data_IF_391555353734
#
_entry.id   IF_391555353734
#
_cell.length_a   1.000
_cell.length_b   1.000
_cell.length_c   1.000
_cell.angle_alpha   90.00
_cell.angle_beta   90.00
_cell.angle_gamma   90.00
#
_symmetry.space_group_name_H-M   'P 1'
#
loop_
_entity.id
_entity.type
_entity.pdbx_description
1 polymer ?
#
# COMPACT_ATOMS: atom_id res chain seq x y z
N UNK A 1 35.65 18.60 -0.50
CA UNK A 1 34.57 18.77 -0.96
C UNK A 1 33.90 18.11 -2.39
N UNK A 2 33.26 17.29 -2.07
CA UNK A 2 32.80 16.43 -3.66
C UNK A 2 32.76 16.88 -4.45
N UNK A 3 32.97 16.49 -6.08
CA UNK A 3 33.49 17.17 -7.23
C UNK A 3 31.77 16.99 -7.67
N UNK A 4 31.42 18.00 -8.65
CA UNK A 4 29.67 17.73 -8.96
C UNK A 4 29.70 16.59 -9.94
N UNK A 5 28.83 15.42 -9.79
CA UNK A 5 28.27 14.65 -10.80
C UNK A 5 27.97 13.05 -10.49
N UNK A 6 28.80 12.21 -9.71
CA UNK A 6 28.82 11.04 -10.09
C UNK A 6 27.95 10.27 -9.27
N UNK A 7 27.63 10.13 -7.69
CA UNK A 7 27.16 9.32 -6.83
C UNK A 7 26.05 9.69 -6.05
N UNK A 8 25.68 10.68 -5.91
CA UNK A 8 24.81 11.32 -4.88
C UNK A 8 23.35 11.53 -5.66
N UNK A 9 23.56 12.08 -6.50
CA UNK A 9 22.39 12.35 -7.60
C UNK A 9 21.52 11.11 -7.92
N UNK A 10 23.05 9.76 -8.21
CA UNK A 10 22.19 8.80 -8.49
C UNK A 10 21.73 7.72 -7.45
N UNK A 11 22.09 7.92 -6.28
CA UNK A 11 21.33 7.36 -5.11
C UNK A 11 20.29 7.33 -5.29
N UNK A 12 20.24 9.03 -4.92
CA UNK A 12 18.90 9.89 -4.93
C UNK A 12 17.47 9.36 -5.67
N UNK A 13 18.52 9.95 -7.41
CA UNK A 13 17.55 9.58 -8.21
C UNK A 13 16.67 7.96 -8.67
N UNK A 14 17.63 7.06 -8.22
CA UNK A 14 17.25 5.53 -8.03
C UNK A 14 16.61 5.29 -6.59
N UNK A 15 16.40 6.22 -5.87
CA UNK A 15 14.99 5.68 -4.47
C UNK A 15 14.23 6.53 -5.35
N UNK A 16 14.03 7.83 -5.55
CA UNK A 16 13.02 8.48 -5.89
C UNK A 16 11.98 8.08 -6.94
N UNK A 17 12.32 7.13 -7.78
CA UNK A 17 11.63 6.30 -9.21
C UNK A 17 11.30 5.38 -8.39
N UNK A 18 11.63 4.62 -7.24
CA UNK A 18 10.92 3.47 -6.41
C UNK A 18 9.40 3.79 -6.05
N UNK A 19 8.55 2.90 -6.23
CA UNK A 19 7.21 3.01 -6.90
C UNK A 19 6.61 3.22 -4.98
N UNK A 20 7.31 2.66 -4.03
CA UNK A 20 6.98 3.62 -2.75
C UNK A 20 7.72 4.26 -2.01
N UNK A 21 7.91 5.23 -2.76
CA UNK A 21 9.14 6.23 -2.53
C UNK A 21 8.00 7.61 -2.08
N UNK A 22 8.31 8.59 -0.95
CA UNK A 22 7.95 9.71 -0.59
C UNK A 22 8.97 10.80 0.21
N UNK A 23 8.63 11.82 0.03
CA UNK A 23 9.67 12.79 0.59
C UNK A 23 9.90 12.64 1.99
N UNK A 24 9.40 11.82 2.66
CA UNK A 24 9.46 11.25 4.39
C UNK A 24 10.62 10.24 4.00
N UNK A 25 11.08 9.75 2.90
CA UNK A 25 11.59 8.46 2.66
C UNK A 25 13.23 8.76 2.13
N UNK A 26 13.25 9.76 1.58
CA UNK A 26 14.38 10.35 1.02
C UNK A 26 15.82 9.75 1.87
N UNK A 27 16.34 9.50 1.23
CA UNK A 27 17.94 9.29 1.43
C UNK A 27 18.78 10.24 2.65
N UNK A 28 19.38 9.55 3.64
CA UNK A 28 20.12 10.79 4.61
C UNK A 28 21.46 10.65 4.08
N UNK A 29 22.17 11.72 4.01
CA UNK A 29 23.60 11.33 3.94
C UNK A 29 24.44 12.59 4.84
N UNK A 30 25.26 11.52 5.40
CA UNK A 30 26.01 12.33 6.60
C UNK A 30 27.55 11.80 6.51
N UNK A 31 28.58 12.92 6.10
CA UNK A 31 29.95 12.62 6.46
C UNK A 31 30.76 13.43 7.27
N UNK A 32 31.09 13.09 7.58
CA UNK A 32 32.71 13.48 8.74
C UNK A 32 34.17 13.49 7.86
N UNK A 33 35.27 13.92 9.25
CA UNK A 33 36.56 13.69 8.87
C UNK A 33 37.18 12.19 8.57
N UNK A 34 36.24 10.87 9.08
CA UNK A 34 36.31 9.47 9.16
C UNK A 34 35.28 8.87 9.11
N UNK A 35 34.34 9.17 8.22
CA UNK A 35 33.16 8.62 7.91
C UNK A 35 32.10 8.99 6.91
N UNK A 36 31.60 8.05 6.00
CA UNK A 36 30.58 8.73 5.45
C UNK A 36 29.74 7.68 5.94
N UNK A 37 28.04 7.76 5.90
CA UNK A 37 26.95 7.08 6.15
C UNK A 37 26.01 7.83 5.47
N UNK A 38 25.37 6.34 5.20
CA UNK A 38 24.06 6.53 4.06
C UNK A 38 22.98 5.71 4.95
N UNK A 39 21.63 6.53 5.25
CA UNK A 39 20.71 5.94 5.56
C UNK A 39 19.73 5.88 4.80
N UNK A 40 18.94 4.63 4.04
CA UNK A 40 18.07 4.58 3.00
C UNK A 40 17.05 4.31 4.21
N UNK A 41 15.60 5.13 3.68
CA UNK A 41 14.23 4.63 4.40
C UNK A 41 13.75 3.20 4.09
N UNK A 42 13.66 2.12 4.33
CA UNK A 42 13.11 0.95 3.80
C UNK A 42 11.96 1.17 3.28
N UNK A 43 11.29 1.51 1.97
CA UNK A 43 10.48 1.60 1.12
C UNK A 43 9.62 0.88 1.33
N UNK A 44 9.92 -0.65 1.72
CA UNK A 44 8.76 -1.87 1.12
C UNK A 44 8.29 -2.38 2.55
N UNK A 45 8.47 -1.66 4.20
CA UNK A 45 7.47 -1.45 5.39
C UNK A 45 7.00 -0.21 5.28
N UNK A 46 5.78 -0.16 4.61
CA UNK A 46 4.29 0.31 5.20
C UNK A 46 3.95 -0.05 6.38
N UNK A 47 4.55 -0.39 7.26
CA UNK A 47 3.20 -0.24 9.01
C UNK A 47 3.03 1.18 9.50
N UNK A 48 1.74 1.43 9.81
CA UNK A 48 1.36 2.66 9.55
C UNK A 48 1.54 3.07 10.70
N UNK A 49 1.67 4.17 10.86
CA UNK A 49 1.39 5.56 11.89
C UNK A 49 2.17 6.50 11.73
N UNK A 50 1.44 7.92 11.29
CA UNK A 50 0.68 8.96 11.54
C UNK A 50 0.18 9.60 10.69
N UNK A 51 -1.11 9.83 10.55
CA UNK A 51 -1.98 10.66 9.47
C UNK A 51 -2.95 11.38 10.22
N UNK A 52 -2.60 12.37 10.70
CA UNK A 52 -3.57 13.53 11.41
C UNK A 52 -4.90 13.31 10.41
N UNK A 53 -5.72 13.98 11.28
CA UNK A 53 -7.54 14.28 11.10
C UNK A 53 -7.67 14.84 9.57
N UNK A 54 -8.46 14.14 8.42
CA UNK A 54 -10.21 14.47 8.45
C UNK A 54 -10.90 13.46 8.01
N UNK A 55 -11.72 12.75 8.34
CA UNK A 55 -12.97 11.90 7.80
C UNK A 55 -13.63 12.01 8.77
N UNK A 56 -15.12 12.11 9.13
CA UNK A 56 -16.09 12.00 9.69
C UNK A 56 -16.04 10.16 10.25
N UNK A 57 -15.69 10.12 11.29
CA UNK A 57 -16.19 8.68 11.83
C UNK A 57 -17.26 8.65 12.40
N UNK A 58 -17.99 7.62 11.44
CA UNK A 58 -19.46 6.52 11.62
C UNK A 58 -19.47 5.37 11.35
N UNK A 59 -18.44 4.66 11.17
CA UNK A 59 -18.51 3.00 11.19
C UNK A 59 -17.91 2.60 12.32
N UNK A 60 -18.42 1.27 13.39
CA UNK A 60 -17.93 0.29 14.18
C UNK A 60 -16.77 0.22 14.19
N UNK A 61 -15.82 0.28 15.18
CA UNK A 61 -14.46 -0.13 15.34
C UNK A 61 -14.72 -1.57 15.98
N UNK A 62 -14.58 -2.83 15.30
CA UNK A 62 -13.89 -4.42 15.96
C UNK A 62 -12.90 -4.69 14.91
N UNK A 63 -12.51 -4.34 13.84
CA UNK A 63 -11.70 -5.70 13.09
C UNK A 63 -10.82 -4.32 12.35
N UNK A 64 -9.52 -4.91 13.16
CA UNK A 64 -7.83 -4.14 12.63
C UNK A 64 -7.92 -4.26 11.06
N UNK A 65 -8.96 -3.51 10.54
CA UNK A 65 -8.60 -3.91 8.97
C UNK A 65 -7.28 -2.80 8.49
N UNK A 66 -6.39 -3.41 7.80
CA UNK A 66 -4.97 -2.91 7.38
C UNK A 66 -5.77 -1.74 6.07
N UNK A 67 -5.26 -1.09 6.42
CA UNK A 67 -5.58 0.54 5.24
C UNK A 67 -5.56 -0.33 3.93
N UNK A 68 -4.59 -1.29 3.58
CA UNK A 68 -4.82 -2.07 2.25
C UNK A 68 -5.69 -2.77 2.01
N UNK A 69 -6.79 -3.33 3.18
CA UNK A 69 -7.76 -4.18 3.18
C UNK A 69 -9.24 -3.28 2.91
N UNK A 70 -8.80 -2.15 3.26
CA UNK A 70 -10.36 -0.98 3.08
C UNK A 70 -9.78 -0.60 1.55
N UNK A 71 -8.69 -0.55 1.25
CA UNK A 71 -8.82 0.10 -0.23
C UNK A 71 -9.16 -0.89 -1.60
N UNK A 72 -8.78 -2.17 -0.85
CA UNK A 72 -9.07 -3.27 -1.53
C UNK A 72 -10.97 -3.65 -1.52
N UNK A 73 -11.82 -3.37 -0.41
CA UNK A 73 -12.89 -3.36 -0.63
C UNK A 73 -13.48 -1.86 -1.26
N UNK A 74 -12.90 -1.01 -1.47
CA UNK A 74 -13.40 0.53 -2.04
C UNK A 74 -13.39 0.03 -3.42
N UNK A 75 -12.17 -0.44 -4.25
CA UNK A 75 -11.96 -0.92 -5.30
C UNK A 75 -13.06 -1.73 -5.81
N UNK A 76 -13.44 -2.81 -5.07
CA UNK A 76 -14.37 -3.77 -5.24
C UNK A 76 -15.61 -2.84 -5.26
N UNK A 77 -16.08 -2.56 -4.29
CA UNK A 77 -17.51 -1.61 -4.05
C UNK A 77 -17.39 -0.18 -5.56
N UNK A 78 -16.59 0.24 -6.20
CA UNK A 78 -16.43 1.17 -7.16
C UNK A 78 -16.60 0.13 -8.34
N UNK A 79 -16.10 -1.35 -8.72
CA UNK A 79 -16.11 -1.92 -9.62
C UNK A 79 -15.85 -3.71 -9.27
N UNK A 80 -17.14 -4.09 -8.97
CA UNK A 80 -17.73 -5.96 -8.34
C UNK A 80 -16.86 -6.53 -9.53
N UNK A 81 -16.44 -5.91 -10.94
CA UNK A 81 -15.76 -6.87 -12.01
C UNK A 81 -14.59 -7.19 -12.24
N UNK A 82 -13.95 -5.88 -10.94
CA UNK A 82 -12.03 -5.87 -11.21
C UNK A 82 -11.28 -7.02 -10.92
N UNK A 83 -10.55 -7.38 -11.76
CA UNK A 83 -9.55 -8.27 -12.04
C UNK A 83 -8.33 -8.13 -10.46
N UNK A 84 -7.87 -8.82 -9.98
CA UNK A 84 -6.96 -8.73 -8.85
C UNK A 84 -5.55 -8.34 -9.21
N UNK A 85 -5.55 -8.41 -10.80
CA UNK A 85 -4.24 -7.77 -11.18
C UNK A 85 -4.54 -6.15 -11.79
N UNK A 86 -5.57 -5.97 -11.89
CA UNK A 86 -6.15 -4.37 -12.27
C UNK A 86 -6.20 -3.91 -10.29
N UNK A 87 -6.34 -4.16 -9.24
CA UNK A 87 -5.73 -4.07 -8.61
C UNK A 87 -4.83 -4.03 -7.88
N UNK A 88 -3.96 -5.07 -8.78
CA UNK A 88 -2.26 -5.12 -8.29
C UNK A 88 -1.70 -3.39 -8.31
N UNK A 89 -2.19 -3.46 -10.00
CA UNK A 89 -1.77 -2.07 -10.48
C UNK A 89 -2.11 -0.79 -9.76
N UNK A 90 -3.81 -0.63 -9.72
CA UNK A 90 -3.97 0.52 -9.26
C UNK A 90 -3.81 0.65 -7.63
N UNK A 91 -3.06 -0.68 -6.54
CA UNK A 91 -2.54 0.08 -5.47
C UNK A 91 -0.94 -0.06 -5.53
N UNK A 92 -0.36 -0.85 -6.73
CA UNK A 92 1.36 -0.56 -6.59
C UNK A 92 1.31 -1.97 -5.93
N UNK A 93 1.46 -2.70 -5.67
CA UNK A 93 1.39 -4.08 -4.96
C UNK A 93 1.38 -5.45 -5.78
N UNK A 94 1.88 -6.49 -5.59
CA UNK A 94 1.77 -7.96 -6.30
C UNK A 94 0.06 -8.37 -6.58
N UNK A 95 -0.37 -8.89 -7.33
CA UNK A 95 -1.38 -9.92 -7.43
C UNK A 95 -1.32 -10.83 -6.28
N UNK A 96 -0.43 -11.52 -6.37
CA UNK A 96 -0.28 -12.59 -4.68
C UNK A 96 -0.48 -11.77 -3.37
N UNK A 97 0.02 -10.26 -2.98
CA UNK A 97 -0.51 -9.51 -1.72
C UNK A 97 -2.13 -9.17 -1.78
N UNK A 98 -2.47 -9.23 -3.02
CA UNK A 98 -3.91 -8.70 -2.85
C UNK A 98 -4.66 -10.35 -2.81
N UNK A 99 -4.41 -11.10 -3.05
CA UNK A 99 -5.35 -12.16 -2.63
C UNK A 99 -4.86 -12.76 -1.33
N UNK A 100 -3.68 -12.87 -0.86
CA UNK A 100 -3.58 -12.92 0.77
C UNK A 100 -4.31 -12.18 1.24
N UNK A 101 -4.49 -10.91 1.14
CA UNK A 101 -5.49 -10.27 2.00
C UNK A 101 -6.74 -10.40 1.78
N UNK A 102 -7.39 -10.61 0.65
CA UNK A 102 -9.01 -11.33 0.25
C UNK A 102 -9.12 -12.50 1.24
N UNK A 103 -7.93 -13.26 1.25
CA UNK A 103 -8.33 -14.59 1.88
C UNK A 103 -8.11 -14.67 2.90
N UNK A 104 -7.75 -13.47 3.91
CA UNK A 104 -7.41 -12.69 5.32
C UNK A 104 -9.10 -12.28 5.61
N UNK A 105 -9.63 -11.59 4.74
CA UNK A 105 -10.79 -11.08 4.64
C UNK A 105 -12.11 -12.28 4.43
N UNK A 106 -12.19 -12.80 5.52
CA UNK A 106 -13.62 -13.87 5.45
C UNK A 106 -15.02 -12.94 5.32
N UNK A 107 -15.26 -11.63 4.41
CA UNK A 107 -16.41 -11.42 4.19
C UNK A 107 -16.16 -10.59 2.61
N UNK A 108 -15.14 -11.34 1.79
CA UNK A 108 -15.38 -11.11 0.47
C UNK A 108 -15.42 -12.55 -0.26
N UNK A 109 -15.86 -12.47 -1.36
CA UNK A 109 -15.44 -14.05 -2.15
C UNK A 109 -16.03 -13.70 -3.31
N UNK A 110 -15.36 -14.30 -4.37
CA UNK A 110 -15.68 -14.06 -5.87
C UNK A 110 -16.70 -15.35 -6.16
N UNK A 111 -17.60 -14.76 -6.87
CA UNK A 111 -18.73 -15.00 -7.31
C UNK A 111 -18.58 -15.76 -8.91
N UNK A 112 -18.12 -17.09 -8.98
CA UNK A 112 -18.27 -17.36 -10.92
C UNK A 112 -19.68 -17.93 -11.44
N UNK A 113 -20.43 -17.28 -12.12
CA UNK A 113 -21.49 -17.68 -12.82
C UNK A 113 -21.08 -17.75 -14.21
N UNK A 114 -20.49 -18.71 -14.78
CA UNK A 114 -19.89 -18.73 -15.95
C UNK A 114 -18.89 -17.69 -16.68
N UNK A 115 -18.95 -16.87 -17.79
CA UNK A 115 -17.71 -16.02 -18.04
C UNK A 115 -17.82 -14.73 -17.26
N UNK A 116 -18.91 -14.39 -16.35
CA UNK A 116 -19.48 -13.05 -15.57
C UNK A 116 -19.58 -13.34 -14.61
N UNK A 117 -18.10 -13.35 -13.92
CA UNK A 117 -17.63 -13.40 -12.61
C UNK A 117 -17.31 -12.34 -11.90
N UNK A 118 -18.07 -11.95 -10.38
CA UNK A 118 -17.72 -10.78 -10.11
C UNK A 118 -17.46 -10.97 -8.56
N UNK A 119 -16.93 -10.23 -7.66
CA UNK A 119 -16.52 -9.71 -6.09
C UNK A 119 -18.17 -9.46 -5.77
N UNK A 120 -18.31 -10.17 -4.42
CA UNK A 120 -19.09 -9.79 -3.02
C UNK A 120 -18.69 -9.43 -2.32
N UNK A 121 -18.88 -8.59 -0.89
CA UNK A 121 -18.94 -8.61 0.37
C UNK A 121 -20.19 -8.93 0.89
N UNK A 122 -20.10 -9.69 2.17
CA UNK A 122 -21.09 -9.79 3.25
C UNK A 122 -20.45 -9.02 4.03
N UNK A 123 -21.46 -8.15 4.09
CA UNK A 123 -21.35 -7.76 5.44
C UNK A 123 -22.04 -8.33 6.38
N UNK A 124 -21.16 -9.07 7.81
CA UNK A 124 -22.04 -9.68 8.54
C UNK A 124 -22.60 -8.99 9.31
N UNK A 125 -24.21 -8.78 9.07
CA UNK A 125 -25.15 -7.93 9.67
C UNK A 125 -24.90 -8.43 11.19
N UNK A 126 -24.46 -7.89 12.35
CA UNK A 126 -24.71 -8.07 14.01
C UNK A 126 -25.97 -7.35 13.73
N UNK A 127 -26.97 -7.96 13.31
CA UNK A 127 -28.07 -7.73 14.00
C UNK A 127 -28.42 -9.13 14.76
N UNK A 128 -28.37 -8.54 16.06
CA UNK A 128 -29.13 -9.54 17.05
C UNK A 128 -30.54 -9.76 17.52
#
# INVERSE_FOLDING_TARGET
MERKGSGFEKIISGYEFQINYNEDKKPLFRSDRYQFTVVMPNLNYSVPQDGTQDVPRNVPRDIVHNKMDIQIINLIRKDCRISTEKMAIALGVSSKTIKRHINKMENIYYVRRGSNGHWEITEKDDRG
#
